data_IF_462636967266
#
_entry.id   IF_462636967266
#
_cell.length_a   1.000
_cell.length_b   1.000
_cell.length_c   1.000
_cell.angle_alpha   90.00
_cell.angle_beta   90.00
_cell.angle_gamma   90.00
#
_symmetry.space_group_name_H-M   'P 1'
#
loop_
_entity.id
_entity.type
_entity.pdbx_description
1 polymer ?
#
# COMPACT_ATOMS: atom_id res chain seq x y z
N UNK A 1 5.86 11.18 13.24
CA UNK A 1 5.04 9.93 12.98
C UNK A 1 5.97 9.06 12.06
N UNK A 2 6.24 7.88 12.46
CA UNK A 2 6.54 6.67 11.41
C UNK A 2 5.79 6.32 10.70
N UNK A 3 6.34 5.57 9.93
CA UNK A 3 5.90 5.55 8.23
C UNK A 3 4.60 4.46 8.98
N UNK A 4 5.67 3.55 9.43
CA UNK A 4 4.97 1.99 10.65
C UNK A 4 3.91 2.14 11.08
N UNK A 5 3.25 3.50 11.62
CA UNK A 5 2.09 4.09 12.32
C UNK A 5 1.18 3.88 11.60
N UNK A 6 1.30 4.72 10.27
CA UNK A 6 0.37 4.81 9.19
C UNK A 6 0.12 4.22 8.17
N UNK A 7 0.54 3.05 7.90
CA UNK A 7 0.76 1.62 7.06
C UNK A 7 -0.72 0.78 8.01
N UNK A 8 -0.24 0.92 9.52
CA UNK A 8 -1.47 0.23 10.26
C UNK A 8 -2.51 0.51 10.00
N UNK A 9 -2.88 1.90 10.46
CA UNK A 9 -4.10 2.87 10.02
C UNK A 9 -4.57 2.78 8.68
N UNK A 10 -4.02 2.49 7.60
CA UNK A 10 -4.49 2.26 6.42
C UNK A 10 -4.75 0.90 5.95
N UNK A 11 -4.03 -0.37 6.79
CA UNK A 11 -4.33 -1.76 6.77
C UNK A 11 -5.68 -1.71 7.08
N UNK A 12 -6.00 -0.93 8.00
CA UNK A 12 -7.39 -1.51 8.99
C UNK A 12 -8.31 -0.69 8.33
N UNK A 13 -8.34 0.26 7.51
CA UNK A 13 -9.40 1.19 6.64
C UNK A 13 -9.78 0.47 5.06
N UNK A 14 -8.63 -0.47 4.48
CA UNK A 14 -8.60 -1.12 3.62
C UNK A 14 -9.15 -2.43 4.36
N UNK A 15 -9.38 -3.24 5.24
CA UNK A 15 -9.65 -4.22 5.44
C UNK A 15 -11.57 -3.94 5.60
N UNK A 16 -11.68 -2.69 6.56
CA UNK A 16 -13.06 -2.55 6.60
C UNK A 16 -13.65 -2.09 5.18
N UNK A 17 -12.75 -1.78 4.53
CA UNK A 17 -13.21 -1.51 2.91
C UNK A 17 -13.75 -3.47 2.15
N UNK A 18 -12.86 -4.24 2.17
CA UNK A 18 -13.08 -5.41 1.93
C UNK A 18 -14.61 -6.32 2.23
N UNK A 19 -14.27 -5.58 3.55
CA UNK A 19 -15.83 -5.84 4.54
C UNK A 19 -17.44 -5.07 4.34
N UNK A 20 -17.20 -3.87 3.70
CA UNK A 20 -18.33 -2.75 3.34
C UNK A 20 -18.53 -2.10 3.90
N UNK A 21 -17.53 -1.63 4.92
CA UNK A 21 -17.78 -0.88 6.35
C UNK A 21 -17.39 0.62 6.12
N UNK A 22 -17.25 1.34 5.48
CA UNK A 22 -16.82 2.44 5.15
C UNK A 22 -17.27 3.25 6.37
N UNK A 23 -18.44 3.86 6.72
CA UNK A 23 -18.37 4.25 7.89
C UNK A 23 -17.95 3.96 9.30
N UNK A 24 -17.39 2.84 9.57
CA UNK A 24 -16.76 2.20 10.68
C UNK A 24 -14.97 3.08 10.36
N UNK A 25 -14.42 3.50 9.51
CA UNK A 25 -13.30 3.87 9.79
C UNK A 25 -12.12 4.42 10.66
N UNK A 26 -13.27 5.35 11.63
CA UNK A 26 -12.75 5.47 12.94
C UNK A 26 -12.35 4.43 14.00
N UNK A 27 -13.73 3.64 13.77
CA UNK A 27 -12.40 2.35 14.51
C UNK A 27 -10.99 1.95 14.39
N UNK A 28 -10.37 2.37 13.29
CA UNK A 28 -9.28 2.08 13.47
C UNK A 28 -8.23 3.13 14.09
N UNK A 29 -8.64 3.99 14.76
CA UNK A 29 -8.02 4.43 15.15
C UNK A 29 -7.23 4.28 17.17
N UNK A 30 -8.18 3.34 17.58
CA UNK A 30 -8.71 2.87 18.75
C UNK A 30 -7.22 1.45 18.87
N UNK A 31 -6.89 1.24 17.80
CA UNK A 31 -6.04 -0.09 17.36
C UNK A 31 -4.22 0.48 17.11
N UNK A 32 -4.73 1.49 16.62
CA UNK A 32 -3.72 2.01 16.20
C UNK A 32 -3.11 3.44 17.24
N UNK A 33 -3.05 3.74 18.44
CA UNK A 33 -3.43 4.47 19.23
C UNK A 33 -3.02 6.09 18.50
N UNK A 34 -3.57 6.05 17.39
CA UNK A 34 -3.63 7.34 16.93
C UNK A 34 -4.96 8.69 16.94
N UNK A 35 -4.13 9.36 17.20
CA UNK A 35 -5.39 10.84 17.37
C UNK A 35 -6.09 11.39 16.72
N UNK A 36 -7.52 11.29 16.17
CA UNK A 36 -8.43 11.27 14.72
C UNK A 36 -8.33 12.51 14.47
N UNK A 37 -7.81 13.57 15.47
CA UNK A 37 -8.68 14.72 15.43
C UNK A 37 -7.69 15.35 13.77
N UNK A 38 -6.28 15.18 13.80
CA UNK A 38 -5.33 15.36 12.63
C UNK A 38 -6.37 15.26 11.39
N UNK A 39 -6.78 14.27 11.38
CA UNK A 39 -7.52 13.13 10.09
C UNK A 39 -8.74 14.03 9.55
N UNK A 40 -9.59 14.40 10.49
CA UNK A 40 -10.25 14.63 10.84
C UNK A 40 -10.31 15.81 10.26
N UNK A 41 -9.91 16.84 10.63
CA UNK A 41 -9.54 18.29 10.56
C UNK A 41 -8.91 18.26 9.00
N UNK A 42 -7.72 17.47 7.92
CA UNK A 42 -7.74 17.58 7.16
C UNK A 42 -8.48 16.84 6.18
N UNK A 43 -9.81 16.45 6.54
CA UNK A 43 -10.98 16.35 6.02
C UNK A 43 -11.74 16.93 5.59
N UNK A 44 -12.09 17.57 6.82
CA UNK A 44 -13.23 18.84 6.84
C UNK A 44 -12.38 19.83 6.50
N UNK A 45 -10.86 20.27 6.06
CA UNK A 45 -10.80 21.93 5.89
C UNK A 45 -10.25 22.14 4.03
N UNK A 46 -10.48 20.97 3.66
CA UNK A 46 -9.87 21.04 2.26
C UNK A 46 -8.21 20.93 2.07
N UNK A 47 -7.92 20.10 3.36
CA UNK A 47 -6.69 20.07 3.18
C UNK A 47 -6.05 18.65 1.63
N UNK A 48 -6.94 17.67 2.27
CA UNK A 48 -7.54 16.70 1.66
C UNK A 48 -7.48 16.94 0.25
N UNK A 49 -8.66 17.46 -0.33
CA UNK A 49 -8.57 18.07 -1.87
C UNK A 49 -6.69 18.45 -2.16
N UNK A 50 -6.55 19.02 -1.66
CA UNK A 50 -5.17 19.95 -1.82
C UNK A 50 -3.89 18.20 -2.31
N UNK A 51 -4.32 17.32 -1.07
CA UNK A 51 -3.32 16.46 -1.05
C UNK A 51 -3.62 15.77 -2.49
N UNK A 52 -5.02 14.96 -2.31
CA UNK A 52 -5.30 14.01 -3.41
C UNK A 52 -5.21 14.70 -4.78
N UNK A 53 -4.89 16.12 -5.41
CA UNK A 53 -4.80 16.94 -6.28
C UNK A 53 -2.82 16.88 -6.55
N UNK A 54 -2.13 16.61 -5.71
CA UNK A 54 -0.66 16.70 -5.49
C UNK A 54 -0.82 15.48 -5.92
N UNK A 55 -0.85 14.35 -5.46
CA UNK A 55 -0.62 12.94 -5.79
C UNK A 55 -1.41 12.31 -7.08
N UNK A 56 -2.17 12.84 -7.56
CA UNK A 56 -2.91 12.78 -8.79
C UNK A 56 -1.99 13.66 -10.04
N UNK A 57 -0.94 14.65 -9.69
CA UNK A 57 0.26 15.12 -10.10
C UNK A 57 1.49 14.24 -10.56
N UNK A 58 1.67 13.74 -9.02
CA UNK A 58 3.09 12.53 -8.91
C UNK A 58 2.86 11.33 -10.00
N UNK A 59 1.21 10.96 -9.84
CA UNK A 59 0.72 9.90 -10.79
C UNK A 59 0.74 9.89 -12.33
N UNK A 60 0.15 11.06 -12.57
CA UNK A 60 0.10 11.67 -13.81
C UNK A 60 1.87 11.60 -14.43
N UNK A 61 2.66 11.94 -13.43
CA UNK A 61 4.24 12.08 -13.59
C UNK A 61 5.02 10.91 -13.99
N UNK A 62 4.28 9.74 -13.76
CA UNK A 62 5.13 8.69 -13.67
C UNK A 62 5.62 8.27 -15.19
N UNK A 63 6.54 7.25 -15.44
CA UNK A 63 7.31 7.17 -16.53
C UNK A 63 7.37 5.92 -16.50
N UNK A 64 6.90 4.87 -17.55
CA UNK A 64 5.91 5.01 -18.52
C UNK A 64 4.73 5.31 -17.33
N UNK A 65 3.39 5.91 -18.08
CA UNK A 65 2.56 6.15 -17.63
C UNK A 65 1.86 4.62 -17.33
N UNK A 66 0.96 4.91 -16.37
CA UNK A 66 0.48 3.47 -15.72
C UNK A 66 -0.49 3.32 -16.91
N UNK A 67 -0.92 1.75 -16.62
CA UNK A 67 -1.85 1.10 -17.28
C UNK A 67 -3.03 0.43 -16.53
N UNK A 68 -2.48 -0.12 -14.95
CA UNK A 68 -3.26 -0.18 -14.50
C UNK A 68 -2.98 -0.42 -13.05
N UNK A 69 -3.79 -0.62 -11.76
CA UNK A 69 -3.90 -0.71 -10.33
C UNK A 69 -4.03 -1.83 -10.01
N UNK A 70 -2.64 -2.48 -9.03
CA UNK A 70 -2.00 -1.56 -8.17
C UNK A 70 -0.65 -1.54 -9.23
N UNK A 71 -0.20 -0.21 -9.00
CA UNK A 71 1.18 0.14 -10.07
C UNK A 71 2.42 0.40 -8.98
N UNK A 72 3.15 -0.24 -8.89
CA UNK A 72 4.38 -0.95 -8.12
C UNK A 72 5.89 -0.83 -8.77
N UNK A 73 6.38 -0.36 -8.12
CA UNK A 73 7.87 0.37 -8.85
C UNK A 73 8.24 -0.02 -7.71
N UNK A 74 9.93 -0.45 -7.78
CA UNK A 74 11.62 -0.50 -7.42
C UNK A 74 12.38 0.17 -7.77
N UNK A 75 12.73 1.20 -6.90
CA UNK A 75 14.07 1.57 -7.43
C UNK A 75 13.42 1.99 -8.96
N UNK A 76 12.27 3.00 -9.29
CA UNK A 76 11.60 3.73 -10.07
C UNK A 76 11.65 2.89 -11.15
N UNK A 77 11.71 0.91 -11.18
CA UNK A 77 11.44 0.35 -12.35
C UNK A 77 10.15 0.01 -12.19
N UNK A 78 9.13 0.44 -13.42
CA UNK A 78 7.92 -0.34 -12.97
C UNK A 78 7.47 -1.98 -13.01
N UNK A 79 7.25 -2.44 -12.22
CA UNK A 79 7.09 -4.36 -11.94
C UNK A 79 6.54 -4.72 -13.36
N UNK A 80 5.06 -3.98 -13.84
CA UNK A 80 4.08 -4.68 -14.43
C UNK A 80 3.16 -5.34 -14.05
N UNK A 81 2.75 -6.51 -14.88
CA UNK A 81 2.33 -7.33 -14.49
C UNK A 81 2.54 -8.47 -13.24
N UNK A 82 4.09 -7.96 -13.31
CA UNK A 82 4.73 -9.19 -11.85
C UNK A 82 4.67 -8.31 -11.34
N UNK A 83 4.12 -7.46 -10.72
CA UNK A 83 3.78 -6.86 -9.09
C UNK A 83 3.37 -7.51 -7.90
N UNK A 84 2.93 -8.90 -8.21
CA UNK A 84 3.08 -9.95 -7.05
C UNK A 84 4.70 -10.44 -6.28
N UNK A 85 5.11 -10.20 -7.47
CA UNK A 85 7.00 -10.88 -7.24
C UNK A 85 7.66 -9.43 -6.68
N UNK A 86 6.88 -8.46 -6.27
CA UNK A 86 7.77 -7.33 -5.71
C UNK A 86 8.71 -7.83 -4.65
N UNK A 87 8.51 -9.16 -3.99
CA UNK A 87 10.06 -9.45 -2.55
C UNK A 87 11.24 -9.83 -3.45
N UNK A 88 11.01 -10.34 -4.86
CA UNK A 88 11.89 -10.77 -5.29
C UNK A 88 12.91 -9.48 -5.95
N UNK A 89 12.10 -8.35 -6.05
CA UNK A 89 12.54 -7.31 -7.16
C UNK A 89 13.48 -6.97 -5.83
N UNK A 90 13.10 -6.49 -4.39
CA UNK A 90 13.51 -5.83 -3.55
C UNK A 90 14.39 -6.75 -2.72
N UNK A 91 14.65 -7.76 -2.97
CA UNK A 91 15.85 -8.50 -2.90
C UNK A 91 16.82 -8.61 -4.07
N UNK A 92 16.55 -8.43 -5.17
CA UNK A 92 17.44 -8.50 -6.02
C UNK A 92 18.15 -6.76 -6.14
N UNK A 93 17.43 -5.68 -5.70
CA UNK A 93 17.83 -4.42 -5.88
C UNK A 93 18.61 -4.58 -4.51
N UNK A 94 18.10 -4.92 -3.17
CA UNK A 94 19.28 -4.84 -1.80
C UNK A 94 20.88 -5.23 -2.20
N UNK A 95 21.65 -3.83 -1.88
CA UNK A 95 22.79 -4.42 -2.12
C UNK A 95 23.59 -4.90 -1.03
N UNK A 96 23.01 -4.66 0.35
CA UNK A 96 23.79 -5.00 1.75
C UNK A 96 24.70 -6.73 1.27
N UNK A 97 25.01 -6.94 2.60
CA UNK A 97 25.52 -7.85 2.54
C UNK A 97 24.66 -9.20 3.34
N UNK A 98 24.28 -8.53 4.01
CA UNK A 98 23.27 -9.55 5.31
C UNK A 98 21.91 -9.73 4.46
N UNK A 99 21.68 -10.44 3.45
CA UNK A 99 20.29 -10.23 3.21
C UNK A 99 19.15 -10.78 4.33
N UNK A 100 18.30 -10.14 4.48
CA UNK A 100 17.04 -10.89 5.38
C UNK A 100 16.60 -12.38 4.62
N UNK A 101 16.11 -13.09 5.28
CA UNK A 101 15.75 -14.36 5.35
C UNK A 101 15.01 -14.81 4.23
N UNK A 102 13.76 -13.32 4.07
CA UNK A 102 13.14 -13.62 3.03
C UNK A 102 13.46 -13.68 1.77
N UNK A 103 14.80 -13.32 1.20
CA UNK A 103 15.47 -12.98 -0.08
C UNK A 103 16.49 -14.40 0.05
N UNK A 104 16.09 -15.36 0.91
CA UNK A 104 16.99 -16.35 0.51
C UNK A 104 15.86 -17.86 0.05
N UNK A 105 14.46 -17.36 0.65
CA UNK A 105 13.43 -18.66 -0.07
C UNK A 105 13.52 -18.57 -1.22
N UNK A 106 12.82 -19.75 -2.03
CA UNK A 106 12.29 -19.33 -3.68
C UNK A 106 11.01 -18.40 -4.00
N UNK A 107 11.33 -17.58 -4.74
CA UNK A 107 10.26 -16.41 -4.61
C UNK A 107 8.63 -17.40 -5.21
N UNK A 108 9.39 -18.31 -5.78
CA UNK A 108 7.91 -18.87 -6.24
C UNK A 108 6.90 -19.49 -4.63
N UNK A 109 7.78 -19.81 -3.76
CA UNK A 109 7.32 -19.89 -2.40
C UNK A 109 6.42 -19.08 -1.33
N UNK A 110 7.40 -17.90 -1.42
CA UNK A 110 6.94 -16.46 -0.63
C UNK A 110 5.35 -16.46 -1.15
N UNK A 111 5.20 -15.78 -2.91
CA UNK A 111 4.27 -15.73 -3.17
C UNK A 111 2.65 -16.77 -2.36
N UNK A 112 3.00 -17.76 -2.49
CA UNK A 112 1.91 -19.17 -2.27
C UNK A 112 1.99 -19.20 -0.78
N UNK A 113 2.79 -18.24 0.24
CA UNK A 113 2.15 -18.41 1.36
C UNK A 113 1.24 -17.20 1.53
N UNK A 114 0.91 -16.48 1.02
CA UNK A 114 -0.10 -15.27 0.62
C UNK A 114 -0.79 -15.49 -0.18
N UNK A 115 -1.54 -16.96 -0.76
CA UNK A 115 -2.23 -17.34 -1.42
C UNK A 115 -3.38 -18.39 -0.94
N UNK A 116 -2.85 -18.37 0.24
CA UNK A 116 -4.61 -19.23 1.25
C UNK A 116 -5.07 -17.90 1.67
N UNK A 117 -6.18 -17.67 0.63
CA UNK A 117 -7.77 -17.52 1.16
C UNK A 117 -7.55 -15.33 1.38
N UNK A 118 -7.86 -15.04 -0.04
CA UNK A 118 -8.82 -14.18 -0.21
C UNK A 118 -8.55 -13.62 -1.77
N UNK A 119 -9.85 -14.20 -2.74
CA UNK A 119 -9.72 -13.36 -3.72
C UNK A 119 -9.87 -11.69 -3.22
N UNK A 120 -8.47 -11.02 -3.92
CA UNK A 120 -8.86 -9.19 -3.21
C UNK A 120 -9.87 -9.22 -3.97
N UNK A 121 -10.51 -8.58 -3.43
CA UNK A 121 -12.07 -8.09 -4.60
C UNK A 121 -11.35 -6.67 -4.21
N UNK A 122 -10.55 -6.62 -5.34
CA UNK A 122 -9.75 -4.88 -6.28
C UNK A 122 -11.07 -4.35 -6.69
N UNK A 123 -10.76 -3.14 -6.17
CA UNK A 123 -12.06 -2.06 -6.53
C UNK A 123 -12.48 -2.24 -7.81
N UNK A 124 -13.62 -2.70 -8.47
CA UNK A 124 -14.14 -2.93 -9.91
C UNK A 124 -15.81 -1.37 -9.53
N UNK A 125 -15.51 -0.51 -10.22
CA UNK A 125 -16.07 0.56 -9.98
C UNK A 125 -17.74 0.30 -10.39
#
# INVERSE_FOLDING_TARGET
MKQETHFKLISCIEQLHLQNKHSSWQSCFASTGLNQNPIENCYNNGLGYRLETAYADETTKLKPAHRFVPWVLVNNQPLQEDYQNFIAYICKAYKGRNKPQACKTKSLEINKINVQDTNPRVCFR
#
